data_IF_286758261426
#
_entry.id   IF_286758261426
#
_cell.length_a   1.000
_cell.length_b   1.000
_cell.length_c   1.000
_cell.angle_alpha   90.00
_cell.angle_beta   90.00
_cell.angle_gamma   90.00
#
_symmetry.space_group_name_H-M   'P 1'
#
loop_
_entity.id
_entity.type
_entity.pdbx_description
1 polymer ?
#
# COMPACT_ATOMS: atom_id res chain seq x y z
N UNK A 1 -11.83 26.25 60.41
CA UNK A 1 -12.28 25.09 59.53
C UNK A 1 -12.46 25.82 57.91
N UNK A 2 -11.46 26.42 57.80
CA UNK A 2 -11.35 26.77 55.75
C UNK A 2 -10.40 27.06 55.36
N UNK A 3 -9.29 25.79 55.68
CA UNK A 3 -8.45 25.21 55.13
C UNK A 3 -8.23 24.36 54.12
N UNK A 4 -9.15 22.56 54.92
CA UNK A 4 -9.23 21.91 54.39
C UNK A 4 -10.49 21.47 53.21
N UNK A 5 -11.17 22.86 52.98
CA UNK A 5 -11.78 23.11 51.82
C UNK A 5 -11.33 23.39 50.51
N UNK A 6 -10.14 24.28 50.25
CA UNK A 6 -9.01 24.99 49.61
C UNK A 6 -8.32 23.97 48.94
N UNK A 7 -8.25 23.03 49.63
CA UNK A 7 -6.96 21.79 49.30
C UNK A 7 -7.52 20.67 48.88
N UNK A 8 -8.21 20.21 48.48
CA UNK A 8 -9.38 19.24 48.24
C UNK A 8 -10.12 19.83 47.04
N UNK A 9 -10.04 21.25 46.72
CA UNK A 9 -10.68 21.83 45.51
C UNK A 9 -9.32 21.94 44.40
N UNK A 10 -8.00 21.99 44.60
CA UNK A 10 -6.95 22.34 44.02
C UNK A 10 -6.46 20.67 43.52
N UNK A 11 -6.90 19.32 44.55
CA UNK A 11 -6.73 18.26 44.11
C UNK A 11 -7.75 17.41 43.14
N UNK A 12 -8.62 18.20 43.10
CA UNK A 12 -9.24 17.64 42.02
C UNK A 12 -9.26 18.35 40.98
N UNK A 13 -8.39 19.69 40.41
CA UNK A 13 -8.66 20.08 39.74
C UNK A 13 -7.29 19.65 38.74
N UNK A 14 -6.07 19.00 39.47
CA UNK A 14 -5.32 18.40 39.09
C UNK A 14 -5.26 17.31 38.67
N UNK A 15 -6.46 16.04 38.89
CA UNK A 15 -6.75 15.03 38.19
C UNK A 15 -7.10 14.79 37.00
N UNK A 16 -7.82 15.97 36.74
CA UNK A 16 -8.45 16.21 35.37
C UNK A 16 -7.64 16.48 34.06
N UNK A 17 -6.23 16.65 34.15
CA UNK A 17 -5.13 17.26 33.12
C UNK A 17 -4.64 16.47 32.28
N UNK A 18 -4.68 14.67 32.47
CA UNK A 18 -4.06 13.99 32.14
C UNK A 18 -4.25 12.97 31.24
N UNK A 19 -5.81 13.00 30.55
CA UNK A 19 -6.17 12.33 29.60
C UNK A 19 -6.36 12.86 28.34
N UNK A 20 -6.01 13.48 27.61
CA UNK A 20 -5.76 14.25 26.41
C UNK A 20 -5.44 12.76 25.45
N UNK A 21 -5.87 11.89 24.84
CA UNK A 21 -5.43 10.90 24.29
C UNK A 21 -5.44 11.51 23.07
N UNK A 22 -4.79 11.89 22.31
CA UNK A 22 -4.73 12.47 20.85
C UNK A 22 -4.74 11.06 19.98
N UNK A 23 -6.41 11.35 19.25
CA UNK A 23 -6.46 10.19 18.49
C UNK A 23 -5.93 10.58 17.04
N UNK A 24 -5.11 10.07 16.97
CA UNK A 24 -4.20 10.48 15.67
C UNK A 24 -5.03 9.94 14.50
N UNK A 25 -4.86 10.80 13.91
CA UNK A 25 -5.90 10.51 12.52
C UNK A 25 -5.17 9.58 12.10
N UNK A 26 -6.09 8.22 11.53
CA UNK A 26 -5.60 7.21 10.97
C UNK A 26 -5.08 7.81 9.27
N UNK A 27 -3.85 7.60 8.80
CA UNK A 27 -3.00 7.99 7.99
C UNK A 27 -4.15 7.19 6.96
N UNK A 28 -4.12 7.94 5.77
CA UNK A 28 -5.17 7.86 4.35
C UNK A 28 -4.70 7.06 3.06
N UNK A 29 -5.05 5.71 2.30
CA UNK A 29 -3.88 5.06 1.77
C UNK A 29 -4.92 4.84 0.75
N UNK A 30 -4.62 5.55 -0.54
CA UNK A 30 -5.51 4.95 -1.60
C UNK A 30 -4.63 4.17 -2.77
N UNK A 31 -4.91 2.30 -2.06
CA UNK A 31 -4.65 1.78 -2.95
C UNK A 31 -4.95 1.25 -4.45
N UNK A 32 -4.72 1.24 -5.89
CA UNK A 32 -4.95 1.41 -6.45
C UNK A 32 -5.25 0.15 -7.05
N UNK A 33 -4.78 -1.42 -6.65
CA UNK A 33 -5.68 -2.49 -6.67
C UNK A 33 -5.95 -3.16 -5.46
N UNK A 34 -6.76 -4.28 -5.82
CA UNK A 34 -7.16 -4.89 -4.61
C UNK A 34 -5.87 -5.44 -3.55
N UNK A 35 -5.10 -6.37 -4.16
CA UNK A 35 -3.96 -6.73 -4.06
C UNK A 35 -2.67 -6.03 -2.78
N UNK A 36 -2.96 -4.57 -3.48
CA UNK A 36 -2.06 -3.71 -2.47
C UNK A 36 -3.04 -3.13 -1.37
N UNK A 37 -4.46 -2.94 -1.59
CA UNK A 37 -5.15 -2.64 -0.74
C UNK A 37 -4.57 -3.79 0.69
N UNK A 38 -4.40 -4.98 0.01
CA UNK A 38 -4.41 -6.28 1.30
C UNK A 38 -3.35 -5.81 1.77
N UNK A 39 -2.53 -5.66 1.12
CA UNK A 39 -0.92 -5.74 1.63
C UNK A 39 -0.59 -4.35 2.60
N UNK A 40 -0.99 -3.05 1.70
CA UNK A 40 -1.13 -2.08 3.07
C UNK A 40 -1.83 -2.44 3.93
N UNK A 41 -3.10 -3.23 4.04
CA UNK A 41 -3.71 -3.64 5.54
C UNK A 41 -2.88 -3.93 6.20
N UNK A 42 -2.38 -5.62 5.84
CA UNK A 42 -1.34 -6.34 6.27
C UNK A 42 -0.61 -5.56 6.99
N UNK A 43 0.64 -4.54 6.35
CA UNK A 43 1.39 -3.71 7.22
C UNK A 43 1.17 -2.57 7.68
N UNK A 44 -0.10 -2.07 7.65
CA UNK A 44 -0.40 -0.98 8.31
C UNK A 44 -1.26 -1.52 9.75
N UNK A 45 -2.12 -2.34 8.96
CA UNK A 45 -2.89 -2.60 10.48
C UNK A 45 -4.54 -1.47 10.94
N UNK A 46 -4.57 -1.80 11.79
CA UNK A 46 -5.16 -0.39 12.58
C UNK A 46 -5.33 1.18 12.15
N UNK A 47 -3.93 1.38 12.16
CA UNK A 47 -3.10 2.44 12.08
C UNK A 47 -3.68 3.39 10.59
N UNK A 48 -4.10 2.71 9.74
CA UNK A 48 -4.61 3.14 8.13
C UNK A 48 -6.08 2.90 8.07
N UNK A 49 -6.34 3.88 6.61
CA UNK A 49 -7.64 3.87 6.65
C UNK A 49 -7.39 3.58 4.60
N UNK A 50 -7.70 2.34 4.27
CA UNK A 50 -7.45 1.73 3.05
C UNK A 50 -8.12 1.98 2.51
N UNK A 51 -8.60 2.48 0.94
CA UNK A 51 -9.54 2.40 0.11
C UNK A 51 -8.88 1.66 -1.18
N UNK A 52 -9.31 0.63 -1.89
CA UNK A 52 -8.78 -0.26 -3.28
C UNK A 52 -9.80 0.69 -4.13
N UNK A 53 -8.57 1.53 -5.54
CA UNK A 53 -9.54 1.75 -6.53
C UNK A 53 -10.46 1.16 -7.42
N UNK A 54 -9.86 0.27 -7.86
CA UNK A 54 -10.40 -1.07 -8.07
C UNK A 54 -11.16 -1.90 -7.66
N UNK A 55 -11.32 -3.18 -7.54
CA UNK A 55 -12.22 -4.52 -7.44
C UNK A 55 -11.07 -5.59 -8.49
N UNK A 56 -11.45 -6.56 -8.14
CA UNK A 56 -10.39 -7.63 -8.70
C UNK A 56 -11.80 -8.12 -10.06
N UNK A 57 -13.01 -7.86 -10.00
CA UNK A 57 -13.54 -8.15 -10.65
C UNK A 57 -13.18 -6.37 -12.58
N UNK A 58 -12.47 -5.94 -12.45
CA UNK A 58 -12.09 -4.47 -12.78
C UNK A 58 -11.05 -5.22 -13.57
N UNK A 59 -10.90 -4.84 -14.92
CA UNK A 59 -9.54 -4.29 -15.76
C UNK A 59 -8.30 -2.87 -15.31
N UNK A 60 -7.05 -3.28 -14.83
CA UNK A 60 -7.07 -2.20 -13.98
C UNK A 60 -6.08 -1.01 -14.85
N UNK A 61 -6.06 -1.58 -15.80
CA UNK A 61 -5.42 -0.94 -17.53
C UNK A 61 -6.55 0.15 -18.11
N UNK A 62 -7.75 0.02 -17.77
CA UNK A 62 -9.19 0.77 -18.08
C UNK A 62 -9.75 1.42 -17.65
N UNK A 63 -9.33 2.03 -16.29
CA UNK A 63 -10.19 2.73 -15.21
C UNK A 63 -10.71 4.12 -15.59
N UNK A 64 -11.35 4.42 -15.30
CA UNK A 64 -11.86 6.19 -15.30
C UNK A 64 -11.40 6.63 -13.54
N UNK A 65 -10.90 7.99 -14.21
CA UNK A 65 -10.70 8.79 -12.88
C UNK A 65 -11.82 9.47 -12.64
N UNK A 66 -12.71 8.80 -12.29
CA UNK A 66 -14.24 9.38 -11.89
C UNK A 66 -13.98 10.22 -10.37
N UNK A 67 -15.23 11.29 -10.51
CA UNK A 67 -15.30 12.22 -9.49
C UNK A 67 -15.12 12.00 -7.82
N UNK A 68 -15.42 10.56 -7.57
CA UNK A 68 -15.50 10.07 -6.66
C UNK A 68 -13.96 9.66 -6.03
N UNK A 69 -13.40 8.94 -7.13
CA UNK A 69 -11.49 8.25 -6.99
C UNK A 69 -10.77 9.86 -6.71
N UNK A 70 -11.08 10.96 -7.30
CA UNK A 70 -10.56 12.12 -7.44
C UNK A 70 -10.69 12.95 -6.39
N UNK A 71 -11.53 12.41 -5.46
CA UNK A 71 -11.97 13.46 -4.33
C UNK A 71 -11.55 12.03 -2.89
N UNK A 72 -11.20 11.12 -3.03
CA UNK A 72 -10.51 10.26 -2.49
C UNK A 72 -9.09 9.89 -2.26
N UNK A 73 -8.47 10.52 -3.90
CA UNK A 73 -6.51 10.60 -3.94
C UNK A 73 -6.38 12.28 -3.45
N UNK A 74 -7.21 13.52 -2.98
CA UNK A 74 -6.99 14.55 -2.62
C UNK A 74 -7.15 14.63 -1.52
N UNK A 75 -7.66 13.43 -0.91
CA UNK A 75 -7.67 13.30 0.84
C UNK A 75 -6.32 12.02 1.53
N UNK A 76 -5.68 11.17 0.71
CA UNK A 76 -4.89 10.60 0.45
C UNK A 76 -3.71 11.02 1.31
N UNK A 77 -3.14 10.44 1.83
CA UNK A 77 -1.79 10.51 2.39
C UNK A 77 -0.32 10.27 1.98
N UNK A 78 -0.98 9.00 0.96
CA UNK A 78 -0.20 7.92 0.39
C UNK A 78 -1.21 7.10 -0.87
N UNK A 79 -0.61 6.82 -1.62
CA UNK A 79 -1.27 6.33 -2.88
C UNK A 79 -0.44 5.05 -2.84
N UNK A 80 -0.63 3.53 -2.92
CA UNK A 80 -0.05 1.87 -3.54
C UNK A 80 -0.60 1.81 -4.79
N UNK A 81 0.45 1.65 -5.69
CA UNK A 81 -0.33 1.36 -6.86
C UNK A 81 0.76 0.21 -7.45
N UNK A 82 0.79 -0.62 -8.40
CA UNK A 82 1.61 -1.59 -9.12
C UNK A 82 2.83 -0.73 -9.88
N UNK A 83 2.28 0.41 -10.90
CA UNK A 83 3.47 0.96 -11.81
C UNK A 83 3.70 0.40 -12.88
N UNK A 84 4.83 0.09 -13.29
CA UNK A 84 5.63 -0.20 -15.09
C UNK A 84 4.14 0.43 -15.76
N UNK A 85 3.54 1.11 -15.66
CA UNK A 85 2.51 1.79 -16.90
C UNK A 85 1.15 1.04 -16.59
N UNK A 86 1.15 -0.03 -15.60
CA UNK A 86 -0.24 -1.05 -15.50
C UNK A 86 -1.66 0.11 -15.19
N UNK A 87 -1.25 1.32 -14.63
CA UNK A 87 -2.41 2.50 -13.94
C UNK A 87 -1.87 3.83 -15.70
N UNK A 88 -1.38 3.47 -16.29
CA UNK A 88 -1.17 4.54 -17.41
C UNK A 88 -2.05 5.20 -17.50
N UNK A 89 -3.24 4.43 -18.22
CA UNK A 89 -4.19 5.12 -18.90
C UNK A 89 -5.01 5.70 -17.68
N UNK A 90 -5.02 5.74 -16.48
CA UNK A 90 -6.20 6.81 -15.45
C UNK A 90 -4.68 7.36 -14.45
N UNK A 91 -3.97 6.93 -13.41
CA UNK A 91 -3.34 7.48 -12.81
C UNK A 91 -2.73 8.73 -13.08
N UNK A 92 -1.94 9.38 -14.00
CA UNK A 92 -1.52 10.32 -14.24
C UNK A 92 -2.79 11.72 -13.86
N UNK A 93 -3.77 11.15 -15.09
CA UNK A 93 -5.19 11.98 -14.55
C UNK A 93 -5.59 12.30 -13.29
N UNK A 94 -6.00 10.78 -12.05
CA UNK A 94 -5.76 11.36 -11.07
C UNK A 94 -5.20 12.44 -10.20
N UNK A 95 -3.81 11.99 -10.25
CA UNK A 95 -3.24 12.33 -9.74
C UNK A 95 -3.14 14.09 -10.03
N UNK A 96 -3.23 14.65 -11.22
CA UNK A 96 -3.31 16.07 -11.32
C UNK A 96 -4.61 16.67 -11.55
N UNK A 97 -5.80 15.92 -11.04
CA UNK A 97 -6.94 16.50 -10.84
C UNK A 97 -7.13 16.62 -9.48
N UNK A 98 -6.50 15.17 -8.43
CA UNK A 98 -6.83 15.60 -7.08
C UNK A 98 -5.77 16.65 -6.57
N UNK A 99 -4.72 17.10 -7.21
CA UNK A 99 -4.25 18.38 -6.99
C UNK A 99 -3.57 18.40 -5.63
N UNK A 100 -3.17 16.94 -5.29
CA UNK A 100 -2.53 17.02 -3.66
C UNK A 100 -0.99 16.55 -3.92
N UNK A 101 -0.67 17.14 -3.26
CA UNK A 101 0.72 17.66 -3.27
C UNK A 101 1.76 16.43 -2.29
N UNK A 102 1.08 15.51 -1.67
CA UNK A 102 1.68 13.91 -1.12
C UNK A 102 1.53 13.50 -1.51
N UNK A 103 0.98 12.99 -2.63
CA UNK A 103 1.10 11.79 -3.27
C UNK A 103 1.34 12.11 -5.23
N UNK A 104 2.03 13.01 -5.30
CA UNK A 104 2.31 13.42 -6.91
C UNK A 104 3.98 12.65 -6.79
N UNK A 105 4.33 12.31 -8.50
CA UNK A 105 5.70 11.43 -8.16
C UNK A 105 6.91 12.02 -7.48
N UNK A 106 7.65 11.26 -6.99
CA UNK A 106 9.02 11.65 -6.31
C UNK A 106 8.42 12.37 -4.79
N UNK A 107 7.38 11.89 -4.14
CA UNK A 107 6.74 12.18 -3.03
C UNK A 107 6.92 10.96 -2.22
N UNK A 108 7.33 11.11 -0.82
CA UNK A 108 7.11 9.97 0.14
C UNK A 108 5.92 8.95 -0.51
N UNK A 109 4.63 9.34 -0.39
CA UNK A 109 3.53 8.94 -0.43
C UNK A 109 3.32 8.47 -1.96
N UNK A 110 3.82 8.34 -2.76
CA UNK A 110 4.09 7.99 -4.27
C UNK A 110 4.57 6.44 -4.30
N UNK A 111 4.11 5.93 -3.85
CA UNK A 111 4.62 4.39 -3.67
C UNK A 111 3.47 3.48 -5.08
N UNK A 112 4.80 2.78 -6.06
CA UNK A 112 4.84 2.23 -7.07
C UNK A 112 5.50 0.78 -6.21
N UNK A 113 5.02 -0.24 -6.39
CA UNK A 113 5.29 -1.33 -6.05
C UNK A 113 6.68 -1.89 -7.13
N UNK A 114 6.50 -1.58 -7.92
CA UNK A 114 7.26 -2.46 -9.32
C UNK A 114 8.25 -1.34 -9.16
N UNK A 115 8.98 0.13 -8.20
CA UNK A 115 9.98 0.57 -8.46
C UNK A 115 11.09 0.21 -7.10
N UNK A 116 10.45 -0.96 -6.46
CA UNK A 116 10.85 -1.62 -5.41
C UNK A 116 11.55 -3.39 -5.55
N UNK A 117 11.35 -3.44 -6.72
CA UNK A 117 12.11 -4.76 -7.59
C UNK A 117 12.95 -4.62 -8.92
N UNK A 118 13.74 -5.30 -9.17
CA UNK A 118 13.90 -5.91 -10.20
C UNK A 118 12.29 -6.69 -11.30
N UNK A 119 12.31 -5.89 -12.52
CA UNK A 119 10.87 -6.45 -13.49
C UNK A 119 11.54 -7.30 -14.45
N UNK A 120 10.75 -8.29 -14.30
CA UNK A 120 10.86 -9.39 -15.59
C UNK A 120 10.49 -8.64 -17.07
N UNK A 121 10.80 -9.45 -18.20
CA UNK A 121 9.55 -9.14 -19.42
C UNK A 121 10.07 -7.52 -20.37
N UNK A 122 11.38 -7.20 -19.56
CA UNK A 122 11.64 -6.24 -20.29
C UNK A 122 11.97 -6.25 -22.11
N UNK A 123 10.94 -5.58 -22.56
CA UNK A 123 11.36 -5.56 -24.27
C UNK A 123 11.85 -4.37 -24.95
N UNK A 124 13.36 -3.92 -25.33
CA UNK A 124 13.60 -2.60 -25.19
C UNK A 124 12.91 -2.32 -27.13
N UNK A 125 12.40 -1.18 -27.20
CA UNK A 125 12.30 -0.57 -28.49
C UNK A 125 10.78 -1.04 -28.91
N UNK A 126 9.74 -2.01 -28.44
CA UNK A 126 8.44 -2.20 -28.74
C UNK A 126 7.64 -1.22 -28.58
N UNK A 127 6.90 -0.16 -29.17
CA UNK A 127 6.10 0.58 -29.06
C UNK A 127 4.82 0.38 -28.84
N UNK A 128 4.71 -1.40 -29.36
CA UNK A 128 3.04 -1.77 -29.21
C UNK A 128 3.10 -3.22 -28.12
N UNK A 129 4.11 -2.87 -27.30
CA UNK A 129 4.39 -3.02 -25.63
C UNK A 129 3.91 -2.16 -24.29
N UNK A 130 2.52 -2.40 -24.59
CA UNK A 130 2.26 -1.53 -23.52
C UNK A 130 2.88 -1.59 -21.43
N UNK A 131 3.87 -2.98 -21.53
CA UNK A 131 4.98 -3.05 -20.89
C UNK A 131 6.01 -3.22 -21.06
N UNK A 132 6.88 -2.53 -21.94
CA UNK A 132 8.42 -2.31 -22.45
C UNK A 132 9.14 -2.11 -21.36
N UNK A 133 9.11 -1.42 -20.24
CA UNK A 133 9.26 -0.93 -18.82
C UNK A 133 9.48 -2.65 -17.86
N UNK A 134 8.69 -3.47 -18.70
CA UNK A 134 8.98 -4.64 -17.89
C UNK A 134 7.26 -5.27 -17.62
N UNK A 135 7.23 -6.56 -16.91
CA UNK A 135 5.61 -7.09 -16.50
C UNK A 135 5.55 -6.54 -15.05
N UNK A 136 4.61 -5.69 -15.03
CA UNK A 136 3.74 -4.56 -13.93
C UNK A 136 3.26 -6.00 -12.62
N UNK A 137 2.71 -6.92 -13.37
CA UNK A 137 2.01 -7.97 -12.68
C UNK A 137 3.04 -8.80 -11.23
N UNK A 138 3.87 -7.42 -10.64
CA UNK A 138 5.12 -8.59 -9.66
C UNK A 138 4.13 -8.83 -8.75
N UNK A 139 2.52 -8.78 -8.24
CA UNK A 139 1.83 -9.41 -7.02
C UNK A 139 1.35 -10.80 -7.60
N UNK A 140 1.85 -11.56 -8.25
CA UNK A 140 1.67 -12.84 -8.71
C UNK A 140 3.11 -13.72 -8.77
N UNK A 141 4.31 -13.13 -8.08
CA UNK A 141 5.75 -13.29 -7.73
C UNK A 141 6.07 -13.26 -6.11
N UNK A 142 5.47 -14.08 -5.47
CA UNK A 142 5.81 -14.22 -4.52
C UNK A 142 7.32 -13.88 -3.10
N UNK A 143 8.20 -13.88 -4.27
CA UNK A 143 9.59 -13.21 -3.58
C UNK A 143 9.66 -11.81 -4.25
N UNK A 144 9.08 -11.27 -5.30
CA UNK A 144 8.72 -10.39 -5.02
C UNK A 144 7.79 -9.00 -4.26
N UNK A 145 6.47 -9.74 -3.54
CA UNK A 145 5.95 -9.07 -2.82
C UNK A 145 6.67 -9.22 -1.52
N UNK A 146 7.35 -10.03 -0.83
CA UNK A 146 8.05 -9.73 0.21
C UNK A 146 9.18 -8.50 -0.10
N UNK A 147 9.64 -8.70 -0.63
CA UNK A 147 10.31 -7.19 -0.79
C UNK A 147 9.38 -6.04 -1.18
N UNK A 148 8.47 -6.03 -1.98
CA UNK A 148 7.53 -4.82 -1.91
C UNK A 148 6.82 -4.47 -0.26
N UNK A 149 6.46 -5.66 0.41
CA UNK A 149 6.13 -5.33 1.64
C UNK A 149 7.00 -4.62 2.71
N UNK A 150 8.33 -5.14 2.31
CA UNK A 150 9.57 -4.81 3.56
C UNK A 150 9.60 -3.30 2.73
N UNK A 151 9.37 -2.79 1.14
CA UNK A 151 9.64 -1.40 1.37
C UNK A 151 8.37 -0.47 1.26
N UNK A 152 7.35 -0.95 1.56
CA UNK A 152 5.93 -0.42 2.32
C UNK A 152 6.25 0.19 3.45
N UNK A 153 6.28 -1.39 4.27
CA UNK A 153 6.40 -0.35 5.67
C UNK A 153 7.62 0.03 6.01
N UNK A 154 8.97 0.55 5.23
CA UNK A 154 10.21 1.98 5.42
C UNK A 154 9.28 2.88 4.87
N UNK A 155 8.34 2.82 3.80
CA UNK A 155 7.33 3.86 3.54
C UNK A 155 6.79 5.10 4.60
N UNK A 156 5.87 3.56 4.89
CA UNK A 156 4.85 3.52 5.94
C UNK A 156 5.71 4.71 7.32
N UNK A 157 6.48 3.99 7.88
CA UNK A 157 7.54 4.26 8.87
C UNK A 157 7.88 5.87 8.94
N UNK A 158 8.09 6.22 7.49
CA UNK A 158 8.83 7.28 7.03
C UNK A 158 7.92 8.57 7.21
N UNK A 159 6.49 7.99 6.72
CA UNK A 159 5.34 8.91 6.80
C UNK A 159 5.00 9.47 7.58
N UNK A 160 4.87 8.27 8.70
CA UNK A 160 3.95 8.24 9.85
C UNK A 160 5.06 7.33 11.30
N UNK A 161 5.76 8.58 11.38
CA UNK A 161 7.21 8.08 12.61
C UNK A 161 6.84 7.50 13.50
N UNK A 162 5.43 7.91 14.18
CA UNK A 162 5.01 7.70 15.70
C UNK A 162 4.46 6.17 15.63
N UNK A 163 3.82 5.40 14.42
CA UNK A 163 3.55 4.07 14.32
C UNK A 163 4.63 3.24 13.75
N UNK A 164 5.83 4.05 13.18
CA UNK A 164 7.21 3.25 13.00
C UNK A 164 6.80 1.48 12.90
N UNK A 165 7.54 1.81 14.62
CA UNK A 165 7.25 0.32 15.46
C UNK A 165 5.85 -0.55 15.19
N UNK A 166 4.75 -0.14 15.38
CA UNK A 166 3.65 -1.14 14.53
C UNK A 166 4.05 -1.50 13.38
N UNK A 167 4.54 -0.61 12.07
CA UNK A 167 4.48 -1.15 11.14
C UNK A 167 5.73 -2.19 10.76
N UNK A 168 6.66 -1.94 11.63
CA UNK A 168 8.20 -2.86 11.39
C UNK A 168 7.65 -4.31 12.23
N UNK A 169 6.67 -4.14 13.38
CA UNK A 169 6.04 -5.35 13.88
C UNK A 169 5.07 -6.30 13.07
N UNK A 170 4.71 -5.55 11.93
CA UNK A 170 3.66 -6.37 11.60
C UNK A 170 4.12 -6.47 10.23
N UNK A 171 5.24 -6.04 9.69
CA UNK A 171 6.33 -6.71 8.55
C UNK A 171 6.81 -8.06 9.19
N UNK A 172 7.34 -8.04 10.49
CA UNK A 172 7.91 -9.71 11.05
C UNK A 172 6.75 -10.61 10.73
N UNK A 173 5.17 -10.23 11.15
CA UNK A 173 4.51 -11.09 11.32
C UNK A 173 4.03 -11.43 9.71
N UNK A 174 3.79 -10.55 8.82
CA UNK A 174 4.11 -11.33 7.34
C UNK A 174 4.85 -12.10 7.24
N UNK A 175 5.93 -11.62 7.28
CA UNK A 175 7.47 -12.58 6.76
C UNK A 175 7.17 -13.96 7.56
N UNK A 176 6.87 -14.20 8.73
CA UNK A 176 6.77 -15.24 9.43
C UNK A 176 5.80 -15.91 8.44
N UNK A 177 4.13 -15.35 8.64
CA UNK A 177 3.51 -16.32 7.73
C UNK A 177 3.77 -16.64 6.45
N UNK A 178 4.50 -15.94 5.57
CA UNK A 178 5.11 -15.66 4.08
C UNK A 178 6.04 -16.69 3.92
N UNK A 179 7.26 -16.62 4.78
CA UNK A 179 8.17 -18.17 4.51
C UNK A 179 7.82 -18.75 4.82
N UNK A 180 6.31 -19.65 5.87
CA UNK A 180 6.01 -20.16 6.16
C UNK A 180 5.19 -20.89 4.78
N UNK A 181 4.40 -20.19 3.86
CA UNK A 181 3.45 -20.33 2.73
C UNK A 181 4.77 -20.96 1.60
N UNK A 182 5.97 -20.38 1.39
CA UNK A 182 7.06 -20.16 0.59
C UNK A 182 7.18 -21.70 0.15
N UNK A 183 7.47 -22.77 0.95
CA UNK A 183 7.45 -23.52 0.38
C UNK A 183 6.88 -25.04 0.08
N UNK A 184 5.41 -24.32 0.18
CA UNK A 184 3.66 -24.87 0.29
C UNK A 184 4.07 -24.70 -1.29
N UNK A 185 4.07 -23.83 -1.30
CA UNK A 185 3.75 -22.97 -2.82
C UNK A 185 5.08 -23.63 -4.10
N UNK A 186 5.98 -23.45 -3.87
CA UNK A 186 6.89 -24.14 -4.61
C UNK A 186 7.24 -25.54 -4.51
N UNK A 187 6.60 -26.74 -3.55
CA UNK A 187 6.08 -28.00 -4.17
C UNK A 187 4.76 -27.88 -5.05
N UNK A 188 3.93 -26.83 -4.82
CA UNK A 188 2.76 -27.21 -5.83
C UNK A 188 3.62 -26.91 -7.27
N UNK A 189 4.08 -25.67 -7.32
CA UNK A 189 4.69 -24.89 -8.59
C UNK A 189 5.73 -26.60 -9.61
N UNK A 190 6.20 -27.06 -8.66
CA UNK A 190 7.01 -28.34 -9.06
C UNK A 190 6.06 -29.76 -8.93
N UNK A 191 4.66 -29.66 -9.00
CA UNK A 191 3.44 -30.58 -10.09
C UNK A 191 3.28 -30.37 -10.97
N UNK A 192 3.37 -28.99 -11.47
CA UNK A 192 2.98 -28.49 -12.50
C UNK A 192 3.83 -28.67 -14.07
N UNK A 193 5.28 -28.76 -13.43
CA UNK A 193 5.96 -28.61 -14.30
C UNK A 193 5.91 -29.78 -15.33
N UNK A 194 6.38 -29.33 -16.55
CA UNK A 194 5.62 -29.62 -18.12
C UNK A 194 4.35 -29.87 -18.69
N UNK A 195 3.50 -28.70 -17.83
CA UNK A 195 2.28 -28.68 -18.30
C UNK A 195 1.97 -26.99 -18.66
N UNK A 196 1.70 -27.08 -20.09
CA UNK A 196 1.17 -25.95 -20.82
C UNK A 196 0.30 -25.54 -20.28
N UNK A 197 0.07 -24.01 -20.17
CA UNK A 197 -1.03 -23.51 -19.73
C UNK A 197 -1.52 -22.04 -20.41
N UNK A 198 -2.53 -21.83 -21.49
CA UNK A 198 -3.00 -20.62 -22.18
C UNK A 198 -3.83 -19.75 -21.06
N UNK A 199 -3.08 -18.63 -21.57
CA UNK A 199 -3.36 -17.26 -20.39
C UNK A 199 -4.08 -16.44 -21.65
N UNK A 200 -4.81 -15.55 -21.09
CA UNK A 200 -5.55 -14.07 -21.62
C UNK A 200 -4.44 -13.04 -21.68
N UNK A 201 -3.37 -12.57 -20.79
CA UNK A 201 -2.70 -11.90 -20.66
C UNK A 201 -1.42 -12.00 -20.11
N UNK A 202 -0.41 -11.54 -20.74
CA UNK A 202 1.31 -11.69 -20.40
C UNK A 202 1.01 -11.41 -18.90
N UNK A 203 0.97 -12.03 -18.12
CA UNK A 203 0.47 -11.90 -16.62
C UNK A 203 1.75 -12.18 -15.73
N UNK A 204 2.11 -13.41 -16.84
CA UNK A 204 3.39 -14.44 -15.53
C UNK A 204 4.51 -14.18 -16.64
N UNK A 205 5.78 -13.95 -16.08
CA UNK A 205 6.99 -14.21 -16.50
C UNK A 205 8.10 -14.82 -15.46
#
# INVERSE_FOLDING_TARGET
MHIHSKLLKTLFIVFFVTFSQSALAKLSVLACEPEWADQVTDIGGDRLKVYSATTAMQDPHQIQARPSLIAKARRADMIACSGAGLEAGWLPLLLRKSANPKIQAGKPGHFLATDHVELLGKVANDPTNIHAAGNPHVHFDPVRVALIAKALANVLSSIDAENADAYQSNLRDFNTTWDSAMPKWKDSVNKLQQRSVIVHHDSWV
#
